data_IF_614988794783
#
_entry.id   IF_614988794783
#
_cell.length_a   1.000
_cell.length_b   1.000
_cell.length_c   1.000
_cell.angle_alpha   90.00
_cell.angle_beta   90.00
_cell.angle_gamma   90.00
#
_symmetry.space_group_name_H-M   'P 1'
#
loop_
_entity.id
_entity.type
_entity.pdbx_description
1 polymer ?
#
# COMPACT_ATOMS: atom_id res chain seq x y z
N UNK A 1 -24.20 16.77 -22.20
CA UNK A 1 -25.06 15.77 -22.94
C UNK A 1 -24.59 15.40 -24.82
N UNK A 2 -23.67 16.09 -25.80
CA UNK A 2 -23.11 15.89 -26.73
C UNK A 2 -21.76 15.18 -26.76
N UNK A 3 -21.50 14.64 -25.86
CA UNK A 3 -20.46 13.49 -25.68
C UNK A 3 -20.76 12.45 -25.58
N UNK A 4 -22.24 12.73 -24.97
CA UNK A 4 -23.09 11.15 -25.03
C UNK A 4 -23.61 10.85 -25.77
N UNK A 5 -24.37 11.10 -26.84
CA UNK A 5 -24.81 11.14 -28.12
C UNK A 5 -23.83 10.90 -28.99
N UNK A 6 -22.20 11.68 -29.20
CA UNK A 6 -21.25 10.23 -30.09
C UNK A 6 -20.82 9.11 -29.34
N UNK A 7 -20.73 8.91 -28.36
CA UNK A 7 -20.17 7.80 -27.89
C UNK A 7 -21.33 6.58 -28.00
N UNK A 8 -22.73 7.06 -28.07
CA UNK A 8 -23.88 6.27 -28.34
C UNK A 8 -24.03 5.72 -29.73
N UNK A 9 -23.60 6.69 -31.08
CA UNK A 9 -23.47 6.83 -32.35
C UNK A 9 -22.38 5.52 -32.40
N UNK A 10 -21.49 5.96 -32.26
CA UNK A 10 -20.02 4.97 -32.32
C UNK A 10 -20.27 3.22 -31.68
N UNK A 11 -20.55 3.67 -30.23
CA UNK A 11 -21.31 1.77 -29.89
C UNK A 11 -22.22 1.41 -31.48
N UNK A 12 -22.93 2.22 -31.68
CA UNK A 12 -24.20 1.30 -32.65
C UNK A 12 -23.18 1.10 -33.94
N UNK A 13 -22.74 2.22 -34.58
CA UNK A 13 -21.77 2.04 -35.57
C UNK A 13 -20.93 0.52 -35.19
N UNK A 14 -20.19 0.67 -34.71
CA UNK A 14 -19.63 -0.73 -34.17
C UNK A 14 -20.23 -2.15 -34.26
N UNK A 15 -21.24 -1.95 -33.73
CA UNK A 15 -22.27 -3.23 -33.59
C UNK A 15 -22.96 -3.29 -34.73
N UNK A 16 -23.27 -2.68 -35.78
CA UNK A 16 -24.05 -2.71 -37.22
C UNK A 16 -22.50 -3.36 -37.82
N UNK A 17 -21.24 -2.76 -37.88
CA UNK A 17 -20.35 -3.60 -38.44
C UNK A 17 -20.06 -4.77 -38.01
N UNK A 18 -20.47 -5.16 -36.82
CA UNK A 18 -20.15 -6.56 -36.17
C UNK A 18 -21.03 -7.73 -36.54
N UNK A 19 -22.44 -6.99 -36.44
CA UNK A 19 -23.48 -7.92 -37.07
C UNK A 19 -23.24 -8.18 -38.47
N UNK A 20 -22.81 -7.25 -39.46
CA UNK A 20 -22.53 -7.44 -40.85
C UNK A 20 -21.54 -7.98 -41.06
N UNK A 21 -20.29 -8.18 -40.65
CA UNK A 21 -18.68 -8.11 -41.48
C UNK A 21 -18.37 -8.91 -40.32
N UNK A 22 -19.03 -10.15 -39.56
CA UNK A 22 -18.46 -10.85 -38.48
C UNK A 22 -16.95 -11.50 -38.82
N UNK A 23 -17.17 -11.82 -39.74
CA UNK A 23 -15.39 -12.56 -40.28
C UNK A 23 -14.48 -11.12 -40.41
N UNK A 24 -14.69 -10.11 -40.30
CA UNK A 24 -13.95 -8.95 -40.03
C UNK A 24 -13.35 -8.33 -38.89
N UNK A 25 -14.82 -7.79 -38.36
CA UNK A 25 -14.90 -6.91 -37.25
C UNK A 25 -14.67 -7.92 -36.13
N UNK A 26 -15.04 -9.15 -35.90
CA UNK A 26 -14.95 -10.10 -34.59
C UNK A 26 -13.48 -10.17 -34.65
N UNK A 27 -12.24 -10.54 -35.15
CA UNK A 27 -10.91 -10.97 -34.88
C UNK A 27 -10.12 -9.68 -34.41
N UNK A 28 -10.88 -8.44 -34.58
CA UNK A 28 -10.28 -7.09 -34.76
C UNK A 28 -10.69 -6.68 -32.97
N UNK A 29 -12.30 -6.83 -32.67
CA UNK A 29 -12.53 -6.72 -31.41
C UNK A 29 -11.96 -7.84 -30.37
N UNK A 30 -11.94 -9.34 -30.63
CA UNK A 30 -10.68 -9.95 -30.11
C UNK A 30 -9.80 -9.86 -29.62
N UNK A 31 -9.01 -9.54 -30.43
CA UNK A 31 -7.39 -8.88 -30.70
C UNK A 31 -7.61 -7.82 -29.84
N UNK A 32 -8.47 -6.44 -29.59
CA UNK A 32 -8.70 -5.42 -28.67
C UNK A 32 -8.40 -5.79 -27.12
N UNK A 33 -9.46 -6.67 -27.01
CA UNK A 33 -9.93 -7.65 -25.59
C UNK A 33 -8.72 -7.92 -25.47
N UNK A 34 -8.44 -8.97 -26.20
CA UNK A 34 -7.15 -9.74 -25.46
C UNK A 34 -5.69 -9.03 -25.13
N UNK A 35 -5.70 -7.83 -26.10
CA UNK A 35 -4.22 -6.75 -25.57
C UNK A 35 -4.40 -5.96 -24.24
N UNK A 36 -5.82 -5.61 -24.13
CA UNK A 36 -6.32 -5.51 -22.96
C UNK A 36 -6.41 -6.48 -21.32
N UNK A 37 -7.03 -7.54 -21.96
CA UNK A 37 -6.50 -8.16 -21.40
C UNK A 37 -5.39 -8.64 -20.72
N UNK A 38 -3.92 -8.77 -21.67
CA UNK A 38 -3.23 -8.59 -20.94
C UNK A 38 -2.41 -7.66 -20.34
N UNK A 39 -2.82 -6.51 -20.76
CA UNK A 39 -2.12 -5.21 -19.84
C UNK A 39 -2.73 -5.01 -18.50
N UNK A 40 -4.19 -5.69 -18.33
CA UNK A 40 -4.96 -5.88 -16.88
C UNK A 40 -4.12 -6.98 -16.25
N UNK A 41 -3.54 -8.26 -16.48
CA UNK A 41 -3.11 -8.87 -16.24
C UNK A 41 -1.95 -9.04 -15.35
N UNK A 42 -0.84 -8.14 -16.23
CA UNK A 42 0.19 -7.49 -15.98
C UNK A 42 0.48 -6.50 -14.78
N UNK A 43 -0.81 -5.81 -14.29
CA UNK A 43 -0.92 -5.09 -13.72
C UNK A 43 -1.10 -5.64 -12.22
N UNK A 44 -2.46 -6.55 -12.53
CA UNK A 44 -2.49 -7.40 -11.38
C UNK A 44 -1.11 -8.10 -10.66
N UNK A 45 -0.88 -8.89 -11.90
CA UNK A 45 0.75 -9.70 -11.25
C UNK A 45 1.60 -9.08 -10.50
N UNK A 46 1.73 -7.32 -11.24
CA UNK A 46 2.56 -6.65 -10.71
C UNK A 46 2.32 -5.97 -9.01
N UNK A 47 1.19 -5.78 -8.88
CA UNK A 47 0.34 -5.29 -7.29
C UNK A 47 0.62 -6.61 -6.49
N UNK A 48 0.56 -7.67 -7.19
CA UNK A 48 0.49 -8.87 -5.61
C UNK A 48 1.42 -9.04 -5.64
N UNK A 49 2.80 -8.87 -6.92
CA UNK A 49 4.46 -9.22 -6.20
C UNK A 49 4.84 -8.45 -5.14
N UNK A 50 5.07 -7.12 -5.38
CA UNK A 50 4.77 -5.96 -4.28
C UNK A 50 3.72 -6.31 -2.88
N UNK A 51 2.73 -6.62 -2.67
CA UNK A 51 2.00 -6.76 -1.73
C UNK A 51 2.91 -8.21 -0.79
N UNK A 52 2.78 -9.07 -1.62
CA UNK A 52 3.83 -10.18 -1.19
C UNK A 52 5.22 -9.95 -0.33
N UNK A 53 5.84 -9.00 -1.13
CA UNK A 53 6.87 -8.75 -0.74
C UNK A 53 6.94 -7.49 0.59
N UNK A 54 5.80 -6.69 0.88
CA UNK A 54 5.54 -6.36 2.12
C UNK A 54 5.04 -6.96 3.45
N UNK A 55 4.13 -8.28 3.03
CA UNK A 55 3.76 -9.04 4.05
C UNK A 55 5.20 -9.81 4.18
N UNK A 56 6.12 -9.77 3.83
CA UNK A 56 7.63 -10.48 4.53
C UNK A 56 7.99 -9.81 5.11
N UNK A 57 8.13 -8.15 5.11
CA UNK A 57 8.56 -7.23 5.90
C UNK A 57 8.17 -7.54 7.27
N UNK A 58 8.84 -7.84 8.35
CA UNK A 58 8.44 -7.74 9.66
C UNK A 58 8.05 -6.42 10.29
N UNK A 59 7.29 -5.69 10.45
CA UNK A 59 7.28 -4.26 11.08
C UNK A 59 6.90 -4.33 12.04
N UNK A 60 7.47 -4.01 13.33
CA UNK A 60 6.81 -3.64 14.76
C UNK A 60 6.88 -2.60 15.29
N UNK A 61 6.37 -1.98 16.23
CA UNK A 61 6.10 -0.95 16.91
C UNK A 61 5.54 -1.24 18.27
N UNK A 62 6.41 -0.98 19.50
CA UNK A 62 6.54 -1.43 20.66
C UNK A 62 6.88 0.02 21.64
N UNK A 63 5.54 0.31 22.37
CA UNK A 63 5.89 1.49 23.44
C UNK A 63 7.10 1.30 24.39
N UNK A 64 8.46 1.81 24.24
CA UNK A 64 9.48 1.30 25.00
C UNK A 64 10.22 2.34 25.51
N UNK A 65 9.64 3.46 26.60
CA UNK A 65 10.27 4.62 27.22
C UNK A 65 11.32 3.98 27.64
N UNK A 66 11.59 2.73 28.25
CA UNK A 66 13.18 2.45 29.15
C UNK A 66 14.12 2.48 27.82
N UNK A 67 14.07 2.28 26.82
CA UNK A 67 14.78 1.78 25.79
C UNK A 67 15.36 2.98 25.18
N UNK A 68 14.38 3.91 24.67
CA UNK A 68 14.40 5.13 23.97
C UNK A 68 14.60 6.30 24.46
N UNK A 69 14.98 7.33 24.10
CA UNK A 69 15.66 8.37 24.34
C UNK A 69 14.00 9.24 24.72
N UNK A 70 14.11 9.91 25.68
CA UNK A 70 13.21 11.10 26.07
C UNK A 70 12.75 12.00 24.73
N UNK A 71 11.17 11.83 24.71
CA UNK A 71 10.85 12.28 23.19
C UNK A 71 10.70 11.46 22.25
N UNK A 72 10.84 10.18 22.25
CA UNK A 72 10.78 9.04 21.46
C UNK A 72 10.51 7.93 21.41
N UNK A 73 9.56 7.57 22.64
CA UNK A 73 9.27 6.50 23.24
C UNK A 73 9.17 5.50 22.20
N UNK A 74 8.77 5.30 21.17
CA UNK A 74 8.75 4.24 20.18
C UNK A 74 9.42 3.62 19.69
N UNK A 75 9.45 2.23 19.92
CA UNK A 75 10.56 1.66 19.38
C UNK A 75 9.97 0.93 18.15
N UNK A 76 11.21 1.27 16.94
CA UNK A 76 10.62 0.64 15.33
C UNK A 76 11.52 -0.93 15.41
N UNK A 77 11.10 -2.22 14.70
CA UNK A 77 11.74 -3.11 14.24
C UNK A 77 11.33 -2.86 13.09
N UNK A 78 12.42 -3.40 12.54
CA UNK A 78 11.75 -3.66 10.77
C UNK A 78 12.91 -5.05 10.53
N UNK A 79 12.19 -6.09 9.81
CA UNK A 79 12.90 -6.99 9.33
C UNK A 79 12.83 -7.36 8.36
N UNK A 80 13.95 -7.45 7.46
CA UNK A 80 13.65 -8.01 5.86
C UNK A 80 13.92 -9.17 5.66
N UNK A 81 12.57 -9.93 5.47
CA UNK A 81 12.73 -11.12 5.23
C UNK A 81 12.83 -11.61 3.82
N UNK A 82 12.77 -10.99 3.08
CA UNK A 82 12.30 -10.83 1.83
C UNK A 82 14.32 -11.71 0.93
N UNK A 83 14.42 -11.56 -0.03
CA UNK A 83 15.58 -12.23 -0.54
C UNK A 83 15.86 -11.31 -1.15
N UNK A 84 15.72 -10.06 -1.37
CA UNK A 84 15.89 -8.84 -2.48
C UNK A 84 15.48 -7.54 -1.22
N UNK A 85 16.42 -6.06 -1.06
CA UNK A 85 17.06 -5.06 -0.50
C UNK A 85 15.37 -4.61 -0.98
N UNK A 86 14.73 -3.88 0.48
CA UNK A 86 14.08 -2.94 0.71
C UNK A 86 14.71 -1.45 0.80
N UNK A 87 14.40 -0.95 -0.91
CA UNK A 87 15.13 0.58 -0.85
C UNK A 87 14.39 1.60 -0.16
N UNK A 88 13.06 1.58 0.00
CA UNK A 88 12.21 2.87 0.93
C UNK A 88 11.18 2.33 1.44
N UNK A 89 10.45 2.41 2.73
CA UNK A 89 9.65 2.13 3.06
C UNK A 89 8.99 3.50 3.95
N UNK A 90 7.57 3.49 4.04
CA UNK A 90 6.75 4.52 4.18
C UNK A 90 5.64 3.89 5.35
N UNK A 91 5.44 4.40 6.20
CA UNK A 91 4.40 3.66 7.25
C UNK A 91 3.29 5.01 7.59
N UNK A 92 2.49 5.03 8.30
CA UNK A 92 1.46 5.24 9.49
C UNK A 92 1.65 4.35 10.59
N UNK A 93 1.75 5.24 11.86
CA UNK A 93 1.71 4.32 13.10
C UNK A 93 0.31 4.84 13.30
N UNK A 94 -0.63 3.63 13.78
CA UNK A 94 -1.94 3.43 14.46
C UNK A 94 -1.42 2.92 15.73
N UNK A 95 -2.78 3.77 16.72
CA UNK A 95 -2.46 2.77 18.21
C UNK A 95 -4.35 2.53 18.13
N UNK A 96 -4.30 1.50 19.08
CA UNK A 96 -5.12 0.52 19.36
C UNK A 96 -5.51 0.63 20.51
N UNK A 97 -6.66 0.81 21.26
CA UNK A 97 -7.02 -0.35 22.84
C UNK A 97 -7.22 -1.46 22.71
N UNK A 98 -6.63 -2.33 23.26
CA UNK A 98 -6.83 -4.07 23.74
C UNK A 98 -8.24 -4.25 23.49
N UNK A 99 -7.93 -5.12 21.96
CA UNK A 99 -9.52 -5.68 21.88
C UNK A 99 -10.28 -4.08 20.80
N UNK A 100 -10.05 -3.06 20.99
CA UNK A 100 -10.63 -1.86 19.94
C UNK A 100 -10.06 -2.04 18.44
N UNK A 101 -10.94 -1.58 17.54
CA UNK A 101 -10.83 -1.52 16.08
C UNK A 101 -10.34 0.01 15.85
N UNK A 102 -11.20 1.31 16.75
CA UNK A 102 -10.84 2.23 16.47
C UNK A 102 -9.20 3.13 16.47
N UNK A 103 -8.85 3.08 15.27
CA UNK A 103 -7.57 4.19 15.76
C UNK A 103 -7.41 5.46 16.13
N UNK A 104 -6.74 5.69 17.33
CA UNK A 104 -6.79 6.38 18.61
C UNK A 104 -5.72 7.38 17.89
N UNK A 105 -4.86 7.22 16.83
CA UNK A 105 -3.88 7.87 17.10
C UNK A 105 -4.81 8.94 15.74
N UNK A 106 -4.17 10.27 15.90
CA UNK A 106 -4.83 11.41 15.25
C UNK A 106 -3.69 11.41 13.72
N UNK A 107 -5.01 11.63 12.54
CA UNK A 107 -4.42 11.38 11.55
C UNK A 107 -4.40 13.18 11.16
N UNK A 108 -3.42 13.95 11.68
CA UNK A 108 -3.43 15.34 11.37
C UNK A 108 -2.54 15.51 10.27
N UNK A 109 -3.01 16.50 9.07
CA UNK A 109 -2.88 16.77 8.09
C UNK A 109 -0.96 17.24 8.09
N UNK A 110 -0.16 16.58 9.45
CA UNK A 110 1.33 17.19 9.27
C UNK A 110 1.58 16.04 9.93
N UNK A 111 0.43 14.38 9.90
CA UNK A 111 1.49 13.86 10.75
C UNK A 111 2.80 13.40 9.99
N UNK A 112 3.87 12.53 11.02
CA UNK A 112 5.45 12.23 10.29
C UNK A 112 5.04 11.14 9.55
N UNK A 113 5.01 11.16 8.01
CA UNK A 113 5.16 10.10 7.71
C UNK A 113 6.45 9.32 8.04
N UNK A 114 6.46 8.72 9.06
CA UNK A 114 7.77 7.61 9.40
C UNK A 114 8.32 7.05 8.15
N UNK A 115 9.48 7.14 8.43
CA UNK A 115 10.44 7.08 6.94
C UNK A 115 11.59 5.62 7.13
N UNK A 116 11.33 4.68 6.86
CA UNK A 116 12.39 2.95 7.51
C UNK A 116 13.85 3.90 6.93
N UNK A 117 15.28 2.70 7.17
CA UNK A 117 16.41 2.71 7.38
C UNK A 117 17.23 3.54 5.54
N UNK A 118 15.91 3.86 4.66
CA UNK A 118 16.64 3.73 3.41
C UNK A 118 16.90 1.86 2.99
N UNK A 119 17.99 2.14 2.08
CA UNK A 119 18.07 1.00 2.24
C UNK A 119 18.68 -0.42 2.69
N UNK A 120 17.53 -1.81 3.30
CA UNK A 120 18.04 -2.71 4.03
C UNK A 120 18.04 -3.90 2.95
N UNK A 121 19.16 -4.07 3.58
CA UNK A 121 19.38 -5.94 2.71
C UNK A 121 18.67 -7.01 3.50
N UNK A 122 18.58 -8.08 2.02
CA UNK A 122 18.23 -9.21 2.92
C UNK A 122 18.92 -9.61 3.65
N UNK A 123 17.12 -10.48 4.58
CA UNK A 123 17.92 -11.28 6.05
C UNK A 123 18.40 -10.12 6.84
N UNK A 124 18.61 -8.68 6.90
CA UNK A 124 18.98 -7.82 7.45
C UNK A 124 17.33 -7.18 8.52
N UNK A 125 17.92 -6.79 9.68
CA UNK A 125 17.48 -6.13 10.85
C UNK A 125 17.90 -4.26 11.20
N UNK A 126 16.40 -3.83 10.84
CA UNK A 126 16.88 -2.11 11.78
C UNK A 126 15.98 -2.17 12.99
N UNK A 127 16.61 -0.87 13.94
CA UNK A 127 16.11 -0.56 15.05
C UNK A 127 15.95 0.94 14.74
N UNK A 128 14.89 1.37 15.18
CA UNK A 128 15.06 2.97 15.80
C UNK A 128 14.02 3.59 16.63
N UNK A 129 14.08 4.73 17.26
CA UNK A 129 12.71 5.09 18.35
C UNK A 129 12.56 6.76 17.62
N UNK A 130 11.02 6.81 17.79
CA UNK A 130 10.44 7.22 16.78
C UNK A 130 9.13 7.98 18.26
N UNK A 131 9.26 9.40 17.44
CA UNK A 131 8.10 9.97 18.76
C UNK A 131 6.63 9.75 18.20
N UNK A 132 5.98 9.53 19.34
CA UNK A 132 4.52 9.37 19.08
C UNK A 132 3.66 9.96 18.65
N UNK A 133 2.44 9.33 17.93
CA UNK A 133 1.29 10.14 16.80
C UNK A 133 0.97 11.14 17.74
N UNK A 134 0.12 12.14 17.98
CA UNK A 134 -0.58 12.66 18.55
C UNK A 134 -1.77 11.50 18.62
N UNK A 135 -2.50 11.51 20.55
CA UNK A 135 -3.43 10.54 20.42
C UNK A 135 -4.32 11.13 20.82
N UNK A 136 -5.88 10.68 20.91
CA UNK A 136 -6.85 11.20 21.14
C UNK A 136 -7.11 11.19 22.62
N UNK A 137 -7.25 12.12 23.22
CA UNK A 137 -7.15 12.62 24.90
C UNK A 137 -8.18 11.54 25.06
N UNK A 138 -7.26 11.26 26.46
CA UNK A 138 -8.14 10.25 27.80
C UNK A 138 -7.33 8.87 27.40
N UNK A 139 -6.45 8.49 26.95
CA UNK A 139 -5.40 7.36 26.41
C UNK A 139 -4.60 7.92 26.98
N UNK A 140 -3.72 6.80 27.44
CA UNK A 140 -2.31 6.34 28.20
C UNK A 140 -1.44 5.71 27.19
N UNK A 141 -0.46 5.89 26.78
CA UNK A 141 0.68 5.01 25.58
C UNK A 141 0.57 4.12 26.04
N UNK A 142 0.97 3.83 26.92
CA UNK A 142 1.27 2.51 28.06
C UNK A 142 -0.12 1.42 27.88
N UNK A 143 -1.08 1.90 27.48
CA UNK A 143 -2.32 0.44 27.47
C UNK A 143 -2.69 0.37 26.08
N UNK A 144 -2.15 1.09 25.29
CA UNK A 144 -1.92 1.14 23.66
C UNK A 144 -1.31 -0.11 22.75
N UNK A 145 -1.91 -0.32 22.17
CA UNK A 145 -1.15 -1.19 20.81
C UNK A 145 -0.56 -0.20 20.06
N UNK A 146 0.68 -0.23 19.30
CA UNK A 146 1.11 0.78 17.96
C UNK A 146 1.29 -0.65 17.12
N UNK A 147 0.72 0.12 16.06
CA UNK A 147 0.44 -1.03 14.50
C UNK A 147 1.05 -0.06 13.76
N UNK A 148 1.63 -0.65 12.73
CA UNK A 148 1.93 -0.07 11.06
C UNK A 148 1.14 -0.06 10.63
N UNK A 149 0.86 0.67 9.69
CA UNK A 149 -0.18 0.73 8.83
C UNK A 149 -0.03 1.57 6.95
N UNK A 150 -0.83 1.24 6.59
CA UNK A 150 -0.54 1.89 4.88
C UNK A 150 0.76 2.04 4.94
N UNK A 151 1.60 0.35 4.92
CA UNK A 151 2.47 0.12 4.56
C UNK A 151 2.80 0.27 2.92
N UNK A 152 3.91 0.83 2.39
CA UNK A 152 4.14 1.31 1.31
C UNK A 152 5.44 1.38 1.38
N UNK A 153 6.57 0.42 0.23
CA UNK A 153 7.96 0.06 0.04
C UNK A 153 7.88 -0.11 -1.33
N UNK A 154 9.03 -0.09 -1.46
CA UNK A 154 10.09 -0.57 -2.61
C UNK A 154 10.79 -1.30 -2.53
N UNK A 155 11.09 -2.38 -3.79
CA UNK A 155 12.33 -3.63 -3.39
C UNK A 155 13.12 -3.23 -4.67
N UNK A 156 14.25 -3.74 -4.30
CA UNK A 156 15.03 -4.14 -5.92
C UNK A 156 14.34 -5.03 -7.42
N UNK A 157 14.61 -4.67 -8.21
CA UNK A 157 14.08 -5.85 -9.33
C UNK A 157 14.47 -7.48 -8.97
#
# INVERSE_FOLDING_TARGET
MHIMLIGIVLILTWLILLLRYPAKALPVSLAAAAGLGVVAAVVIWQDNREARQLERLGLRLDYAPQQCPAGQPLLVLIDNTNNVPLRELRWRVAAYAPGDTVNLAEDAYTSPHYRGPGELQPGSQWQDCLPLPPLRPGYRPQSLEFRPEHLQGSFSD
#
